data_IF_298999247095
#
_entry.id   IF_298999247095
#
_cell.length_a   1.000
_cell.length_b   1.000
_cell.length_c   1.000
_cell.angle_alpha   90.00
_cell.angle_beta   90.00
_cell.angle_gamma   90.00
#
_symmetry.space_group_name_H-M   'P 1'
#
loop_
_entity.id
_entity.type
_entity.pdbx_description
1 polymer ?
#
# COMPACT_ATOMS: atom_id res chain seq x y z
N UNK A 1 -4.02 -13.04 -5.69
CA UNK A 1 -2.95 -12.20 -4.91
C UNK A 1 -3.32 -11.08 -4.03
N UNK A 2 -3.28 -10.29 -3.36
CA UNK A 2 -3.61 -8.74 -2.77
C UNK A 2 -2.03 -7.96 -3.26
N UNK A 3 -3.05 -6.84 -3.70
CA UNK A 3 -1.62 -5.27 -3.56
C UNK A 3 -2.40 -4.30 -2.81
N UNK A 4 -1.61 -4.07 -1.95
CA UNK A 4 -1.60 -2.47 -1.58
C UNK A 4 -1.07 -1.69 -2.09
N UNK A 5 -1.44 -0.93 -3.14
CA UNK A 5 -0.89 0.67 -2.91
C UNK A 5 -1.25 2.00 -2.04
N UNK A 6 -0.59 2.98 -1.95
CA UNK A 6 -0.63 4.49 -1.34
C UNK A 6 -0.72 5.09 -2.59
N UNK A 7 -1.59 6.20 -2.19
CA UNK A 7 -2.04 6.86 -3.15
C UNK A 7 -1.56 8.43 -2.97
N UNK A 8 0.37 7.75 -3.75
CA UNK A 8 1.01 9.26 -3.77
C UNK A 8 1.52 9.36 -5.46
N UNK A 9 1.18 10.42 -5.63
CA UNK A 9 1.43 11.36 -7.09
C UNK A 9 0.10 11.02 -7.65
N UNK A 10 0.94 11.05 -9.23
CA UNK A 10 -0.30 10.69 -10.24
C UNK A 10 -0.33 9.17 -10.71
N UNK A 11 0.89 8.52 -10.56
CA UNK A 11 0.59 6.96 -11.24
C UNK A 11 0.29 5.91 -10.54
N UNK A 12 -0.09 5.87 -9.10
CA UNK A 12 -1.15 5.26 -8.71
C UNK A 12 -2.07 4.68 -9.13
N UNK A 13 -3.03 5.61 -10.16
CA UNK A 13 -4.29 5.04 -10.48
C UNK A 13 -4.17 4.32 -11.29
N UNK A 14 -3.09 4.59 -12.91
CA UNK A 14 -3.27 3.63 -13.79
C UNK A 14 -2.53 2.51 -13.15
N UNK A 15 -1.64 1.88 -12.41
CA UNK A 15 -1.45 0.84 -12.21
C UNK A 15 -2.37 0.31 -11.41
N UNK A 16 -3.07 1.11 -10.12
CA UNK A 16 -4.17 0.01 -10.17
C UNK A 16 -5.26 -0.49 -10.87
N UNK A 17 -5.67 0.41 -12.10
CA UNK A 17 -6.37 0.25 -12.95
C UNK A 17 -5.84 -1.39 -13.79
N UNK A 18 -4.40 -1.19 -13.96
CA UNK A 18 -3.77 -2.12 -14.59
C UNK A 18 -3.88 -3.47 -13.68
N UNK A 19 -3.81 -3.70 -12.62
CA UNK A 19 -3.72 -4.61 -11.47
C UNK A 19 -4.92 -5.30 -11.34
N UNK A 20 -5.98 -4.49 -11.53
CA UNK A 20 -7.34 -4.87 -11.33
C UNK A 20 -7.36 -5.50 -13.07
N UNK A 21 -6.99 -5.00 -13.62
CA UNK A 21 -7.71 -5.33 -15.38
C UNK A 21 -7.19 -6.94 -15.44
N UNK A 22 -5.85 -7.53 -14.55
CA UNK A 22 -5.44 -8.75 -14.35
C UNK A 22 -5.96 -9.25 -13.71
N UNK A 23 -6.67 -8.88 -12.76
CA UNK A 23 -7.47 -9.82 -11.74
C UNK A 23 -7.06 -9.71 -10.25
N UNK A 24 -6.40 -8.94 -10.27
CA UNK A 24 -5.37 -8.49 -8.54
C UNK A 24 -6.47 -8.42 -7.72
N UNK A 25 -6.61 -8.33 -7.05
CA UNK A 25 -7.46 -7.50 -5.78
C UNK A 25 -6.51 -6.56 -5.28
N UNK A 26 -7.03 -4.96 -5.52
CA UNK A 26 -6.22 -3.81 -5.00
C UNK A 26 -6.53 -3.49 -4.22
N UNK A 27 -6.02 -2.79 -3.30
CA UNK A 27 -6.12 -1.88 -2.30
C UNK A 27 -5.33 -0.37 -2.31
N UNK A 28 -6.51 0.46 -2.44
CA UNK A 28 -4.91 1.85 -2.47
C UNK A 28 -5.46 2.73 -1.39
N UNK A 29 -4.56 2.67 -0.39
CA UNK A 29 -4.43 3.49 1.03
C UNK A 29 -3.89 4.91 0.64
N UNK A 30 -4.81 5.65 1.57
CA UNK A 30 -4.35 7.11 1.59
C UNK A 30 -2.94 7.44 2.12
N UNK A 31 -1.92 8.36 1.75
CA UNK A 31 -0.36 8.14 2.48
C UNK A 31 -0.32 8.78 4.01
N UNK A 32 -1.42 9.40 4.47
CA UNK A 32 -1.71 9.62 5.89
C UNK A 32 -1.58 8.08 6.73
N UNK A 33 -2.58 7.34 5.86
CA UNK A 33 -2.94 6.18 6.30
C UNK A 33 -1.45 4.98 6.94
N UNK A 34 -1.20 5.09 5.53
CA UNK A 34 0.33 4.37 5.07
C UNK A 34 1.09 5.36 6.65
N UNK A 35 1.40 6.39 6.74
CA UNK A 35 2.53 7.31 7.36
C UNK A 35 1.90 6.68 9.41
N UNK A 36 0.71 6.46 9.86
CA UNK A 36 0.21 6.23 10.66
C UNK A 36 0.63 5.23 11.38
N UNK A 37 0.36 4.00 10.29
CA UNK A 37 0.44 3.02 10.59
C UNK A 37 2.37 2.12 10.67
N UNK A 38 2.78 3.27 9.73
CA UNK A 38 4.60 2.95 9.90
C UNK A 38 4.76 3.52 11.54
N UNK A 39 4.22 4.78 12.13
CA UNK A 39 4.07 4.97 13.41
C UNK A 39 4.35 4.00 14.48
N UNK A 40 2.81 3.13 14.32
CA UNK A 40 2.81 2.05 14.86
C UNK A 40 3.64 0.97 14.95
N UNK A 41 3.72 1.11 13.73
CA UNK A 41 5.05 0.00 13.40
C UNK A 41 6.46 0.17 14.17
N UNK A 42 6.91 1.51 14.95
CA UNK A 42 7.81 1.70 15.04
C UNK A 42 9.20 1.73 14.26
N UNK A 43 8.67 2.21 12.58
CA UNK A 43 9.43 2.04 11.62
C UNK A 43 10.24 3.26 11.54
N UNK A 44 11.81 2.89 11.59
CA UNK A 44 12.65 4.24 11.71
C UNK A 44 13.29 4.77 10.06
N UNK A 45 13.47 3.55 9.48
CA UNK A 45 13.67 3.48 8.13
C UNK A 45 13.17 3.86 7.40
N UNK A 46 13.28 4.98 6.17
CA UNK A 46 12.26 5.09 5.04
C UNK A 46 12.95 5.05 3.98
N UNK A 47 13.16 3.51 3.43
CA UNK A 47 13.65 3.13 2.37
C UNK A 47 12.42 2.41 1.35
N UNK A 48 12.65 2.31 -0.02
CA UNK A 48 11.41 1.50 -0.74
C UNK A 48 10.89 0.69 -0.50
N UNK A 49 12.30 -0.34 -0.36
CA UNK A 49 11.71 -1.83 0.67
C UNK A 49 11.23 -1.99 1.58
N UNK A 50 11.32 -0.82 2.38
CA UNK A 50 11.00 -1.25 3.91
C UNK A 50 9.18 -0.47 3.44
N UNK A 51 9.27 1.03 2.64
CA UNK A 51 7.92 1.18 2.47
C UNK A 51 6.70 -0.04 1.81
N UNK A 52 7.45 -0.69 0.91
CA UNK A 52 6.50 -1.76 -0.07
C UNK A 52 6.31 -3.04 1.29
N UNK A 53 7.63 -3.06 2.31
CA UNK A 53 7.11 -4.30 3.04
C UNK A 53 6.01 -4.27 4.21
N UNK A 54 5.70 -2.63 4.74
CA UNK A 54 4.74 -2.18 5.35
C UNK A 54 3.39 -2.09 4.45
N UNK A 55 3.40 -1.56 3.45
CA UNK A 55 1.87 -1.83 2.57
C UNK A 55 1.73 -3.21 2.56
N UNK A 56 2.40 -4.03 2.46
CA UNK A 56 2.23 -5.44 2.29
C UNK A 56 1.66 -6.05 3.43
N UNK A 57 2.63 -6.02 4.57
CA UNK A 57 1.88 -6.05 5.77
C UNK A 57 0.81 -5.12 6.57
N UNK A 58 0.31 -4.16 5.91
CA UNK A 58 -1.23 -3.61 6.15
C UNK A 58 -2.49 -4.31 5.16
N UNK A 59 -1.94 -4.75 4.35
CA UNK A 59 -2.82 -5.46 3.65
C UNK A 59 -3.55 -6.60 4.25
N UNK A 60 -2.35 -7.15 4.85
CA UNK A 60 -2.14 -8.55 5.55
C UNK A 60 -3.20 -8.36 6.35
N UNK A 61 -3.38 -7.32 7.74
CA UNK A 61 -3.54 -6.95 9.05
C UNK A 61 -4.72 -6.57 8.83
N UNK A 62 -5.24 -5.47 7.80
CA UNK A 62 -5.96 -4.64 7.44
C UNK A 62 -7.23 -5.43 6.94
N UNK A 63 -8.58 -4.59 7.22
CA UNK A 63 -9.94 -5.58 5.93
C UNK A 63 -9.35 -4.72 4.74
N UNK A 64 -9.48 -6.06 3.61
CA UNK A 64 -9.25 -5.22 2.65
C UNK A 64 -10.23 -5.01 2.02
N UNK A 65 -10.03 -3.97 1.08
CA UNK A 65 -11.14 -2.54 0.73
C UNK A 65 -11.23 -2.20 -0.54
#
# INVERSE_FOLDING_TARGET
TRVCLEATGSYHLDLAVALDDAGLEVMVINPKVAKEFAGAMQTRSKTDAVDATLLAEFAQRMPFK
#
